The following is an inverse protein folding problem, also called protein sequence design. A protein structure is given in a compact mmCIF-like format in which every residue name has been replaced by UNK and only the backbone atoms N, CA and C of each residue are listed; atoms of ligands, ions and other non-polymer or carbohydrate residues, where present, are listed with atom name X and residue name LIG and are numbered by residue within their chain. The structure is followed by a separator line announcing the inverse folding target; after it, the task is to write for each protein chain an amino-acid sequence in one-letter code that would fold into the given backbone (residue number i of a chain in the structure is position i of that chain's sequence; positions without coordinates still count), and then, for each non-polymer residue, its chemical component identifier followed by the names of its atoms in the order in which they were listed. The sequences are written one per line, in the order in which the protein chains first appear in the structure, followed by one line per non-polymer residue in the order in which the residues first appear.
data_IF_164471338280
#
_entry.id   IF_164471338280
#
_cell.length_a   1.000
_cell.length_b   1.000
_cell.length_c   1.000
_cell.angle_alpha   90.00
_cell.angle_beta   90.00
_cell.angle_gamma   90.00
#
_symmetry.space_group_name_H-M   'P 1'
#
loop_
_entity.id
_entity.type
_entity.pdbx_description
1 polymer ?
#
# COMPACT_ATOMS: atom_id res chain seq x y z
N UNK A 1 -35.51 -3.72 -14.39
CA UNK A 1 -34.62 -2.94 -15.19
C UNK A 1 -33.32 -3.15 -14.61
N UNK A 2 -32.35 -3.84 -15.12
CA UNK A 2 -31.12 -3.64 -14.31
C UNK A 2 -30.51 -2.00 -14.06
N UNK A 3 -30.28 -1.81 -12.92
CA UNK A 3 -30.11 -0.25 -12.94
C UNK A 3 -28.70 -0.05 -13.70
N UNK A 4 -28.40 0.90 -14.60
CA UNK A 4 -27.41 1.05 -15.18
C UNK A 4 -25.86 0.73 -14.28
N UNK A 5 -24.96 0.29 -14.44
CA UNK A 5 -23.82 0.46 -14.58
C UNK A 5 -23.29 1.70 -14.67
N UNK A 6 -22.95 2.44 -12.90
CA UNK A 6 -22.16 2.89 -12.93
C UNK A 6 -20.91 3.44 -13.49
N UNK A 7 -20.81 4.12 -14.50
CA UNK A 7 -19.28 4.34 -15.26
C UNK A 7 -18.68 4.43 -14.06
N UNK A 8 -17.43 3.72 -14.07
CA UNK A 8 -16.13 3.63 -13.08
C UNK A 8 -15.92 4.94 -13.04
N UNK A 9 -16.10 5.61 -11.72
CA UNK A 9 -15.32 7.47 -11.80
C UNK A 9 -13.91 7.20 -12.19
N UNK A 10 -13.53 7.02 -12.66
CA UNK A 10 -11.99 7.41 -13.48
C UNK A 10 -11.71 8.93 -13.21
N UNK A 11 -10.84 8.74 -12.28
CA UNK A 11 -10.35 10.50 -11.99
C UNK A 11 -9.14 11.24 -13.32
N UNK A 12 -9.89 12.11 -13.41
CA UNK A 12 -9.16 13.09 -14.59
C UNK A 12 -7.44 13.04 -14.22
N UNK A 13 -6.66 12.70 -15.17
CA UNK A 13 -5.56 13.34 -15.06
C UNK A 13 -4.94 14.51 -15.22
N UNK A 14 -3.84 14.27 -13.87
CA UNK A 14 -3.73 15.74 -13.15
C UNK A 14 -4.19 16.69 -12.09
N UNK A 15 -5.29 15.86 -11.65
CA UNK A 15 -5.84 16.37 -10.27
C UNK A 15 -5.08 15.77 -9.17
N UNK A 16 -4.80 16.77 -8.29
CA UNK A 16 -3.64 16.81 -7.43
C UNK A 16 -4.21 17.34 -5.67
N UNK A 17 -3.76 16.85 -4.52
CA UNK A 17 -3.82 17.71 -3.31
C UNK A 17 -5.96 17.55 -2.95
N UNK A 18 -6.24 18.87 -2.76
CA UNK A 18 -7.68 18.43 -1.65
C UNK A 18 -8.44 18.51 -2.57
N UNK A 19 -8.46 19.04 -4.53
CA UNK A 19 -9.50 18.40 -5.16
C UNK A 19 -9.28 16.52 -5.56
N UNK A 20 -8.31 15.94 -5.12
CA UNK A 20 -8.38 14.39 -5.41
C UNK A 20 -8.93 13.74 -4.67
N UNK A 21 -8.23 14.14 -3.84
CA UNK A 21 -9.03 13.67 -1.82
C UNK A 21 -10.28 14.08 -2.19
N UNK A 22 -11.23 15.23 -2.46
CA UNK A 22 -12.33 15.58 -3.01
C UNK A 22 -13.16 14.49 -3.37
N UNK A 23 -12.44 13.74 -4.76
CA UNK A 23 -12.84 13.31 -5.68
C UNK A 23 -12.82 11.57 -5.10
N UNK A 24 -12.05 10.95 -4.60
CA UNK A 24 -11.84 9.92 -3.76
C UNK A 24 -12.93 9.86 -3.05
N UNK A 25 -13.24 10.69 -1.84
CA UNK A 25 -14.31 10.31 -0.83
C UNK A 25 -15.57 10.87 -1.52
N UNK A 26 -15.79 11.86 -2.28
CA UNK A 26 -16.98 11.71 -2.78
C UNK A 26 -17.54 11.16 -4.20
N UNK A 27 -16.63 10.63 -5.02
CA UNK A 27 -16.78 10.10 -5.98
C UNK A 27 -16.84 8.41 -5.59
N UNK A 28 -16.12 8.05 -4.93
CA UNK A 28 -15.62 6.44 -4.95
C UNK A 28 -16.16 5.96 -3.45
N UNK A 29 -15.47 6.41 -2.38
CA UNK A 29 -15.50 6.04 -1.03
C UNK A 29 -17.19 6.03 0.11
N UNK A 30 -17.44 7.01 -0.27
CA UNK A 30 -19.09 7.27 0.04
C UNK A 30 -19.53 6.45 -1.02
N UNK A 31 -19.93 6.60 -2.14
CA UNK A 31 -20.88 6.13 -2.84
C UNK A 31 -20.66 4.27 -3.07
N UNK A 32 -19.29 3.87 -2.90
CA UNK A 32 -19.28 2.45 -2.57
C UNK A 32 -19.81 2.20 -1.52
N UNK A 33 -19.39 2.62 -0.24
CA UNK A 33 -19.94 2.06 1.29
C UNK A 33 -21.51 2.18 1.06
N UNK A 34 -22.43 3.13 0.14
CA UNK A 34 -23.52 2.93 0.18
C UNK A 34 -24.17 2.20 -0.43
N UNK A 35 -23.11 1.61 -1.76
CA UNK A 35 -23.77 0.71 -3.01
C UNK A 35 -23.34 -0.74 -1.92
N UNK A 36 -22.36 -0.77 -1.01
CA UNK A 36 -22.07 -2.27 -0.55
C UNK A 36 -23.22 -2.49 1.32
N UNK A 37 -23.20 -1.65 1.49
CA UNK A 37 -24.03 -1.57 2.66
C UNK A 37 -25.02 -2.89 2.76
N UNK A 38 -25.92 -2.42 1.75
CA UNK A 38 -27.55 -3.71 1.73
C UNK A 38 -26.78 -4.78 1.78
N UNK A 39 -25.89 -5.69 0.97
CA UNK A 39 -25.41 -6.59 0.65
C UNK A 39 -24.36 -6.95 1.62
N UNK A 40 -23.67 -5.97 2.92
CA UNK A 40 -23.12 -6.63 4.01
C UNK A 40 -23.47 -6.69 5.00
N UNK A 41 -25.12 -6.02 5.22
CA UNK A 41 -26.50 -6.17 6.37
C UNK A 41 -26.48 -7.60 6.02
N UNK A 42 -26.62 -7.94 4.60
CA UNK A 42 -27.47 -9.13 4.48
C UNK A 42 -26.31 -10.63 4.68
N UNK A 43 -25.51 -9.90 4.10
CA UNK A 43 -24.25 -11.13 4.51
C UNK A 43 -23.87 -12.11 5.97
N UNK A 44 -23.57 -10.63 6.86
CA UNK A 44 -23.85 -10.46 8.08
C UNK A 44 -25.09 -11.14 8.82
N UNK A 45 -26.38 -10.80 8.22
CA UNK A 45 -27.71 -11.37 9.02
C UNK A 45 -27.58 -13.06 8.70
N UNK A 46 -27.07 -13.66 7.60
CA UNK A 46 -27.16 -14.53 7.18
C UNK A 46 -26.25 -15.47 7.61
N UNK A 47 -24.78 -14.96 7.92
CA UNK A 47 -23.80 -15.87 8.72
C UNK A 47 -23.91 -15.33 10.12
N UNK A 48 -23.54 -14.34 10.64
CA UNK A 48 -23.82 -14.66 11.89
C UNK A 48 -22.65 -14.21 12.46
N UNK A 49 -21.58 -13.35 11.89
CA UNK A 49 -20.20 -13.64 12.27
C UNK A 49 -20.00 -12.77 13.67
N UNK A 50 -19.15 -13.70 14.71
CA UNK A 50 -18.61 -13.42 15.58
C UNK A 50 -18.33 -11.74 15.84
N UNK A 51 -16.85 -11.42 14.99
CA UNK A 51 -16.72 -10.15 14.56
C UNK A 51 -16.60 -9.83 12.88
N UNK A 52 -16.16 -8.98 12.08
CA UNK A 52 -16.22 -8.30 11.16
C UNK A 52 -14.50 -7.93 10.81
N UNK A 53 -14.24 -8.42 9.70
CA UNK A 53 -12.95 -7.80 9.00
C UNK A 53 -13.36 -6.81 7.97
N UNK A 54 -13.09 -5.37 8.54
CA UNK A 54 -13.07 -4.17 7.05
C UNK A 54 -12.20 -4.05 6.69
N UNK A 55 -12.00 -3.51 5.75
CA UNK A 55 -10.82 -2.90 4.81
C UNK A 55 -11.00 -1.30 5.11
N UNK A 56 -9.77 -0.79 5.99
CA UNK A 56 -9.90 0.49 6.14
C UNK A 56 -10.59 1.60 5.22
N UNK A 57 -10.76 1.23 4.10
CA UNK A 57 -11.49 1.85 2.83
C UNK A 57 -12.79 1.77 2.53
N UNK A 58 -13.18 0.26 3.06
CA UNK A 58 -14.46 -0.33 2.54
C UNK A 58 -15.18 -0.01 3.65
N UNK A 59 -15.80 1.36 3.84
CA UNK A 59 -16.70 1.91 5.16
C UNK A 59 -17.73 1.16 5.80
N UNK A 60 -18.11 0.73 4.75
CA UNK A 60 -19.52 -0.32 4.86
C UNK A 60 -19.24 -1.11 6.09
N UNK A 61 -17.99 -2.21 5.55
CA UNK A 61 -17.84 -3.32 6.89
C UNK A 61 -17.89 -2.42 8.26
N UNK A 62 -17.08 -1.65 8.43
CA UNK A 62 -17.13 -1.07 9.70
C UNK A 62 -18.48 -0.45 10.45
N UNK A 63 -19.58 0.60 9.31
CA UNK A 63 -20.18 1.32 9.83
C UNK A 63 -21.60 0.38 9.90
N UNK A 64 -21.32 -1.15 9.59
CA UNK A 64 -22.63 -1.92 9.23
C UNK A 64 -22.83 -3.13 10.40
N UNK A 65 -20.87 -3.09 11.22
CA UNK A 65 -20.49 -3.91 11.93
C UNK A 65 -21.48 -2.78 13.34
N UNK A 66 -20.91 -2.07 13.13
CA UNK A 66 -21.14 -0.91 14.36
C UNK A 66 -22.90 -0.54 14.53
N UNK A 67 -23.75 -0.56 13.65
CA UNK A 67 -24.93 -0.62 13.06
C UNK A 67 -25.22 -1.67 14.39
N UNK A 68 -25.20 -2.97 13.96
CA UNK A 68 -25.24 -4.43 14.68
C UNK A 68 -24.64 -4.29 15.52
N UNK A 69 -23.60 -3.68 16.31
CA UNK A 69 -23.38 -3.81 17.72
C UNK A 69 -22.33 -4.99 17.34
N UNK A 70 -21.51 -5.52 16.52
CA UNK A 70 -20.96 -6.48 15.90
C UNK A 70 -19.43 -6.02 16.39
N UNK A 71 -18.21 -6.57 17.16
CA UNK A 71 -17.32 -6.16 17.32
C UNK A 71 -16.32 -6.43 15.95
N UNK A 72 -15.46 -5.38 15.34
CA UNK A 72 -15.06 -5.00 13.90
C UNK A 72 -13.15 -5.04 14.04
N UNK A 73 -12.50 -5.82 13.29
CA UNK A 73 -11.22 -5.40 13.10
C UNK A 73 -11.22 -4.94 11.81
N UNK A 74 -10.31 -3.28 11.93
CA UNK A 74 -10.01 -2.90 10.64
C UNK A 74 -8.96 -2.98 10.31
N UNK A 75 -9.12 -3.85 8.78
CA UNK A 75 -7.79 -3.71 8.16
C UNK A 75 -6.97 -2.92 7.23
N UNK A 76 -6.08 -2.40 7.53
CA UNK A 76 -4.71 -1.34 7.78
C UNK A 76 -3.50 -1.63 6.36
N UNK A 77 -4.83 -1.87 5.24
CA UNK A 77 -3.65 -2.03 3.71
C UNK A 77 -2.58 -1.12 3.49
N UNK A 78 -2.27 0.25 4.14
CA UNK A 78 -1.32 1.53 3.79
C UNK A 78 -1.12 1.96 5.28
N UNK A 79 0.62 1.98 5.44
CA UNK A 79 0.62 2.93 6.83
C UNK A 79 0.31 4.67 6.72
N UNK A 80 0.04 4.84 5.37
CA UNK A 80 -0.22 6.48 5.29
C UNK A 80 -1.24 6.96 6.19
N UNK A 81 -2.50 6.09 6.41
CA UNK A 81 -3.33 6.90 7.39
C UNK A 81 -3.38 7.08 8.82
N UNK A 82 -2.19 6.80 9.02
CA UNK A 82 -1.19 6.81 10.66
C UNK A 82 -0.60 8.10 10.66
N UNK A 83 -0.29 8.57 9.61
CA UNK A 83 1.09 10.02 9.67
C UNK A 83 -0.27 10.93 10.08
N UNK A 84 -1.84 11.28 9.74
CA UNK A 84 -2.51 12.33 10.13
C UNK A 84 -2.24 13.62 8.83
N UNK A 85 -2.17 12.96 7.36
CA UNK A 85 -2.19 13.37 6.31
C UNK A 85 -2.77 15.25 6.61
N UNK A 86 -3.65 15.12 7.28
CA UNK A 86 -4.72 15.97 6.84
C UNK A 86 -4.74 17.24 8.14
N UNK A 87 -3.90 17.54 8.91
CA UNK A 87 -3.44 17.55 10.26
C UNK A 87 -3.38 19.38 9.91
N UNK A 88 -2.47 19.32 8.87
CA UNK A 88 -1.97 20.94 7.97
C UNK A 88 -2.59 21.43 7.52
N UNK A 89 -4.02 20.58 7.27
CA UNK A 89 -5.64 21.23 6.19
C UNK A 89 -6.87 21.20 7.22
N UNK A 90 -7.07 22.24 8.38
CA UNK A 90 -8.47 21.88 9.24
C UNK A 90 -9.46 22.03 8.58
N UNK A 91 -9.49 22.60 7.71
CA UNK A 91 -10.87 22.69 6.99
C UNK A 91 -11.45 21.63 5.85
N UNK A 92 -10.72 20.98 5.60
CA UNK A 92 -10.18 19.86 5.04
C UNK A 92 -10.68 18.25 6.00
N UNK A 93 -9.82 18.84 7.17
CA UNK A 93 -10.26 17.31 8.18
C UNK A 93 -11.56 17.73 8.48
N UNK A 94 -12.39 19.19 9.05
CA UNK A 94 -13.24 19.59 9.22
C UNK A 94 -14.35 18.48 8.19
N UNK A 95 -14.21 19.12 7.15
CA UNK A 95 -15.18 18.16 5.88
C UNK A 95 -15.15 17.13 5.59
N UNK A 96 -14.58 16.47 5.91
CA UNK A 96 -14.12 14.93 5.87
C UNK A 96 -14.76 14.33 7.21
N UNK A 97 -15.36 15.04 8.18
CA UNK A 97 -15.57 14.66 9.35
C UNK A 97 -17.07 14.56 9.57
N UNK A 98 -17.13 16.17 8.31
CA UNK A 98 -19.02 16.11 8.10
C UNK A 98 -19.32 15.23 7.06
N UNK A 99 -18.40 14.22 6.38
CA UNK A 99 -18.79 13.76 5.13
C UNK A 99 -19.07 12.29 5.78
N UNK A 100 -18.07 11.87 6.75
CA UNK A 100 -18.18 10.61 7.22
C UNK A 100 -19.18 10.55 8.42
N UNK A 101 -19.67 11.38 9.10
CA UNK A 101 -20.52 12.04 10.24
C UNK A 101 -21.98 11.43 8.98
N UNK A 102 -22.29 12.36 8.16
CA UNK A 102 -23.13 12.08 6.82
C UNK A 102 -23.49 10.72 6.56
N UNK A 103 -22.08 9.90 6.01
CA UNK A 103 -22.95 8.79 5.56
C UNK A 103 -22.89 7.48 6.90
N UNK A 104 -22.21 7.77 7.66
CA UNK A 104 -23.04 6.90 9.44
C UNK A 104 -24.74 7.48 9.80
N UNK A 105 -24.98 8.61 8.96
CA UNK A 105 -26.25 8.78 9.77
C UNK A 105 -27.19 8.02 8.44
N UNK A 106 -26.86 7.65 7.44
CA UNK A 106 -27.54 6.48 6.39
C UNK A 106 -27.10 4.92 6.72
N UNK A 107 -26.19 5.07 6.50
CA UNK A 107 -25.77 3.81 6.49
C UNK A 107 -24.86 2.64 8.02
N UNK A 108 -24.83 3.59 9.07
CA UNK A 108 -24.30 3.19 10.01
C UNK A 108 -24.96 3.03 11.24
N UNK A 109 -24.82 3.09 12.83
CA UNK A 109 -25.53 3.44 14.12
C UNK A 109 -25.46 4.94 14.27
N UNK A 110 -26.81 5.60 14.25
CA UNK A 110 -27.16 6.94 14.11
C UNK A 110 -26.41 7.54 15.85
N UNK A 111 -25.45 8.17 16.10
CA UNK A 111 -25.05 8.64 17.48
C UNK A 111 -23.56 8.10 17.75
N UNK A 112 -23.26 7.52 16.76
CA UNK A 112 -21.35 6.57 17.01
C UNK A 112 -20.62 7.49 16.38
N UNK A 113 -19.33 7.96 17.12
CA UNK A 113 -18.39 9.10 17.37
C UNK A 113 -17.11 8.51 16.48
N UNK A 114 -16.96 7.02 17.08
CA UNK A 114 -15.34 6.26 16.48
C UNK A 114 -15.44 7.19 14.70
N UNK A 115 -13.97 6.66 14.33
CA UNK A 115 -13.52 7.39 12.85
C UNK A 115 -13.76 5.16 12.43
N UNK A 116 -15.09 5.67 11.34
CA UNK A 116 -15.00 4.29 10.54
C UNK A 116 -13.95 3.57 10.16
N UNK A 117 -12.39 4.50 9.54
CA UNK A 117 -11.74 3.68 9.22
C UNK A 117 -10.57 3.13 10.86
N UNK A 118 -10.88 3.50 11.83
CA UNK A 118 -10.14 3.20 12.90
C UNK A 118 -11.10 2.49 13.80
N UNK A 119 -11.24 1.11 13.67
CA UNK A 119 -12.12 0.16 14.93
C UNK A 119 -11.60 1.02 16.11
N UNK A 120 -12.76 1.02 17.35
CA UNK A 120 -12.15 0.95 18.72
C UNK A 120 -11.63 -0.38 19.23
N UNK A 121 -11.84 -1.32 18.71
CA UNK A 121 -11.03 -2.50 19.06
C UNK A 121 -10.51 -3.68 18.71
N UNK A 122 -10.02 -3.43 17.00
CA UNK A 122 -8.53 -3.38 16.74
C UNK A 122 -8.37 -3.04 15.31
N UNK A 123 -6.90 -2.52 15.25
CA UNK A 123 -6.26 -2.52 13.99
C UNK A 123 -5.05 -3.18 13.08
N UNK A 124 -6.07 -4.16 12.48
CA UNK A 124 -4.46 -5.00 12.22
C UNK A 124 -3.66 -3.67 10.46
N UNK A 125 -2.37 -3.53 11.38
CA UNK A 125 -1.66 -3.09 10.31
C UNK A 125 -0.73 -3.61 9.70
N UNK A 126 -0.64 -4.16 8.14
CA UNK A 126 0.10 -4.37 7.91
C UNK A 126 1.80 -3.98 7.09
N UNK A 127 2.26 -3.33 8.33
CA UNK A 127 3.17 -2.78 8.19
C UNK A 127 4.08 -3.05 9.84
N UNK A 128 5.52 -2.07 10.18
CA UNK A 128 5.75 -1.80 11.68
C UNK A 128 5.87 -0.48 11.67
N UNK A 129 6.12 -0.02 12.61
CA UNK A 129 6.92 1.26 13.39
C UNK A 129 8.18 1.75 12.82
N UNK A 130 8.80 1.25 12.27
CA UNK A 130 10.23 0.99 11.91
C UNK A 130 9.68 1.71 10.22
N UNK A 131 8.75 1.28 9.65
CA UNK A 131 8.54 1.96 8.57
C UNK A 131 7.35 3.03 8.23
N UNK A 132 6.52 2.61 9.39
CA UNK A 132 5.62 4.29 9.46
C UNK A 132 6.28 4.97 9.80
N UNK A 133 6.92 4.73 11.11
CA UNK A 133 7.21 6.26 11.65
C UNK A 133 6.23 6.75 12.74
N UNK A 134 6.17 7.98 13.45
CA UNK A 134 5.33 8.82 14.18
C UNK A 134 3.93 8.44 13.63
N UNK A 135 3.15 7.80 15.13
CA UNK A 135 1.56 6.98 14.89
C UNK A 135 0.99 7.90 15.18
N UNK A 136 0.31 9.29 14.45
CA UNK A 136 -1.09 10.27 14.63
C UNK A 136 -2.20 9.68 14.82
N UNK A 137 -2.51 8.27 14.16
CA UNK A 137 -3.80 8.21 14.49
C UNK A 137 -4.26 6.43 15.06
N UNK A 138 -4.88 5.97 15.16
CA UNK A 138 -5.22 5.02 15.90
C UNK A 138 -4.98 4.66 17.37
N UNK A 139 -4.00 4.61 17.80
CA UNK A 139 -3.45 4.79 19.25
C UNK A 139 -3.38 3.23 19.24
N UNK A 140 -3.59 3.33 20.81
CA UNK A 140 -3.02 1.83 20.99
C UNK A 140 -3.75 0.64 20.88
N UNK A 141 -4.48 0.34 20.12
CA UNK A 141 -5.41 -0.37 19.68
C UNK A 141 -5.11 -1.08 17.97
N UNK A 142 -3.70 -0.24 17.81
CA UNK A 142 -2.76 -1.02 16.38
C UNK A 142 -1.63 -2.22 16.61
N UNK A 143 -2.45 -3.14 16.44
CA UNK A 143 -1.42 -4.52 16.11
C UNK A 143 -0.73 -4.37 14.44
N UNK A 144 0.51 -4.32 15.12
CA UNK A 144 1.35 -4.26 14.18
C UNK A 144 1.96 -5.39 13.92
N UNK A 145 1.62 -6.21 12.61
CA UNK A 145 1.53 -7.60 11.96
C UNK A 145 2.37 -7.89 11.04
N UNK A 146 3.08 -6.51 10.62
CA UNK A 146 3.89 -6.81 9.28
C UNK A 146 3.44 -6.96 7.79
N UNK A 147 4.18 -7.03 6.92
CA UNK A 147 3.25 -7.61 5.75
C UNK A 147 2.55 -8.87 5.82
N UNK A 148 1.47 -9.50 5.38
CA UNK A 148 0.96 -10.63 5.03
C UNK A 148 1.21 -11.27 3.67
N UNK A 149 2.79 -12.01 3.66
CA UNK A 149 3.30 -12.55 2.04
C UNK A 149 2.56 -13.69 2.16
N UNK A 150 1.71 -14.23 1.51
CA UNK A 150 1.90 -15.50 0.44
C UNK A 150 2.39 -15.81 -0.59
N UNK A 151 2.82 -17.00 -0.94
CA UNK A 151 3.44 -17.10 -2.09
C UNK A 151 1.97 -17.25 -3.16
N UNK A 152 2.72 -16.48 -4.03
CA UNK A 152 2.01 -15.55 -5.41
C UNK A 152 2.09 -16.90 -6.77
N UNK A 153 0.86 -17.21 -7.23
CA UNK A 153 1.29 -17.98 -9.03
C UNK A 153 2.04 -17.22 -9.44
N UNK A 154 3.30 -18.02 -9.33
CA UNK A 154 4.02 -17.54 -10.52
C UNK A 154 3.74 -17.25 -11.74
N UNK A 155 4.00 -16.22 -12.23
CA UNK A 155 4.20 -16.07 -13.50
C UNK A 155 4.95 -17.39 -14.34
N UNK A 156 3.54 -17.47 -15.58
CA UNK A 156 4.27 -18.50 -16.92
C UNK A 156 5.56 -17.69 -17.45
N UNK A 157 6.64 -18.21 -17.18
CA UNK A 157 8.31 -18.05 -17.80
C UNK A 157 8.47 -16.67 -17.56
N UNK A 158 9.84 -16.69 -16.97
CA UNK A 158 11.08 -15.32 -16.58
C UNK A 158 12.14 -15.84 -16.95
N UNK A 159 12.84 -15.21 -18.33
CA UNK A 159 14.33 -15.67 -18.85
C UNK A 159 15.25 -15.21 -18.03
N UNK A 160 15.21 -16.39 -16.74
CA UNK A 160 16.44 -15.82 -15.76
C UNK A 160 17.27 -16.06 -16.03
N UNK A 161 17.55 -17.24 -17.76
CA UNK A 161 19.20 -17.15 -18.39
C UNK A 161 19.98 -15.98 -18.93
N UNK A 162 18.90 -14.73 -18.76
CA UNK A 162 19.50 -13.76 -18.84
C UNK A 162 19.61 -12.69 -17.82
N UNK A 163 20.11 -13.05 -16.73
CA UNK A 163 20.47 -12.12 -15.69
C UNK A 163 21.72 -12.39 -15.24
N UNK A 164 22.48 -11.61 -15.05
CA UNK A 164 23.95 -11.12 -15.15
C UNK A 164 24.72 -11.46 -13.79
N UNK A 165 24.56 -12.45 -12.82
CA UNK A 165 24.69 -12.56 -11.75
C UNK A 165 26.33 -11.80 -10.88
N UNK A 166 26.99 -11.09 -12.22
CA UNK A 166 28.18 -9.71 -11.82
C UNK A 166 27.80 -8.82 -11.80
N UNK A 167 26.69 -8.53 -12.00
CA UNK A 167 25.95 -7.22 -11.84
C UNK A 167 24.68 -7.04 -11.09
N UNK A 168 24.76 -5.90 -9.91
CA UNK A 168 23.38 -5.08 -8.95
C UNK A 168 22.20 -5.17 -10.23
N UNK A 169 21.32 -6.31 -9.43
CA UNK A 169 19.52 -6.43 -9.93
C UNK A 169 19.15 -5.18 -9.51
N UNK A 170 18.39 -4.42 -10.24
CA UNK A 170 17.46 -3.55 -10.07
C UNK A 170 16.07 -3.91 -10.96
N UNK A 171 15.29 -4.24 -9.74
CA UNK A 171 14.00 -4.17 -10.58
C UNK A 171 13.46 -3.03 -10.57
N UNK A 172 12.74 -2.69 -11.84
CA UNK A 172 11.55 -1.39 -12.06
C UNK A 172 10.61 -1.72 -11.72
N UNK A 173 9.43 -1.40 -11.19
CA UNK A 173 7.88 -1.45 -11.03
C UNK A 173 7.20 -0.12 -10.53
N UNK A 174 6.08 0.37 -11.57
CA UNK A 174 5.01 1.38 -11.04
C UNK A 174 3.87 0.83 -10.77
N UNK A 175 3.70 -0.59 -10.21
CA UNK A 175 2.62 -1.45 -9.79
C UNK A 175 1.18 -1.08 -10.99
N UNK A 176 0.37 -1.75 -10.76
CA UNK A 176 -1.08 -1.93 -11.60
C UNK A 176 -1.83 -0.90 -12.11
N UNK A 177 -2.23 0.03 -11.12
CA UNK A 177 -2.55 1.23 -11.13
C UNK A 177 -2.48 2.49 -11.73
N UNK A 178 -0.79 2.47 -12.27
CA UNK A 178 -0.32 3.52 -12.84
C UNK A 178 0.66 3.62 -14.31
N UNK A 179 0.02 2.21 -15.14
CA UNK A 179 0.41 1.79 -16.05
C UNK A 179 0.33 3.31 -17.32
N UNK A 180 -0.55 3.69 -17.38
CA UNK A 180 -0.93 4.83 -18.73
C UNK A 180 -0.01 6.03 -18.45
N UNK A 181 0.36 6.37 -16.94
CA UNK A 181 1.17 7.89 -16.20
C UNK A 181 2.57 7.22 -16.64
N UNK A 182 3.11 6.37 -16.76
CA UNK A 182 4.14 5.88 -16.08
C UNK A 182 5.50 5.51 -17.40
N UNK A 183 4.68 6.00 -18.78
CA UNK A 183 6.17 5.67 -19.95
C UNK A 183 7.17 6.40 -20.00
N UNK A 184 7.47 7.98 -19.36
CA UNK A 184 8.61 8.77 -19.60
C UNK A 184 9.15 8.17 -18.71
N UNK A 185 8.51 7.88 -17.20
CA UNK A 185 9.56 7.41 -16.26
C UNK A 185 10.33 6.26 -16.33
N UNK A 186 9.93 5.67 -16.99
CA UNK A 186 10.63 4.33 -17.45
C UNK A 186 12.07 4.16 -18.59
N UNK A 187 10.80 5.34 -19.66
CA UNK A 187 12.46 5.19 -20.24
C UNK A 187 13.43 5.72 -19.50
N UNK A 188 13.42 7.05 -18.82
CA UNK A 188 14.20 7.01 -18.48
C UNK A 188 15.17 6.48 -17.17
N UNK A 189 14.35 5.69 -16.51
CA UNK A 189 14.74 4.75 -15.53
C UNK A 189 16.10 3.83 -16.44
N UNK A 190 15.26 3.10 -17.75
CA UNK A 190 15.58 2.25 -18.55
C UNK A 190 17.34 3.03 -18.73
N UNK A 191 17.80 4.52 -19.33
CA UNK A 191 18.64 5.47 -19.40
C UNK A 191 19.36 5.49 -18.33
N UNK A 192 19.06 5.06 -17.19
CA UNK A 192 20.12 5.51 -16.03
C UNK A 192 20.88 3.98 -15.44
N UNK A 193 19.67 2.73 -15.90
CA UNK A 193 20.37 1.53 -15.95
C UNK A 193 21.33 1.63 -17.01
N UNK A 194 21.19 1.97 -18.31
CA UNK A 194 22.11 1.65 -19.21
C UNK A 194 23.13 2.23 -19.73
N UNK A 195 23.35 3.68 -18.86
CA UNK A 195 24.23 4.55 -18.29
C UNK A 195 25.22 3.79 -17.09
N UNK A 196 24.82 2.47 -16.37
CA UNK A 196 25.49 2.18 -15.39
C UNK A 196 25.51 0.10 -16.44
N UNK A 197 25.74 0.15 -17.56
CA UNK A 197 25.65 -1.04 -17.92
C UNK A 197 26.37 -2.41 -17.37
N UNK A 198 28.02 -1.94 -17.35
CA UNK A 198 29.23 -2.22 -16.21
C UNK A 198 28.81 -2.82 -15.09
N UNK A 199 27.80 -2.28 -14.41
CA UNK A 199 27.72 -2.67 -12.71
C UNK A 199 26.01 -3.33 -12.54
N UNK A 200 25.24 -2.59 -13.00
CA UNK A 200 23.63 -2.43 -13.22
C UNK A 200 22.90 -3.02 -13.95
N UNK A 201 21.68 -4.27 -14.07
CA UNK A 201 21.26 -4.52 -14.44
C UNK A 201 19.54 -4.70 -14.32
N UNK A 202 18.94 -4.19 -15.31
CA UNK A 202 17.63 -3.63 -14.82
C UNK A 202 16.24 -4.43 -14.75
N UNK A 203 15.32 -4.89 -14.37
CA UNK A 203 14.14 -6.06 -15.06
C UNK A 203 12.93 -4.80 -14.46
N UNK A 204 11.62 -4.91 -15.64
CA UNK A 204 10.78 -3.67 -15.90
C UNK A 204 9.74 -4.27 -15.87
N UNK A 205 8.69 -4.23 -15.19
CA UNK A 205 7.21 -4.76 -15.24
C UNK A 205 6.65 -3.44 -15.91
N UNK A 206 6.53 -3.42 -17.50
CA UNK A 206 5.68 -2.87 -18.52
C UNK A 206 5.13 -3.16 -19.04
N UNK A 207 3.93 -3.48 -18.80
CA UNK A 207 2.39 -3.91 -18.76
C UNK A 207 2.31 -3.27 -20.14
N UNK A 208 2.67 -1.97 -20.42
CA UNK A 208 1.90 -1.30 -21.86
C UNK A 208 2.81 -1.36 -23.21
N UNK A 209 3.99 -2.06 -22.57
CA UNK A 209 5.39 -2.25 -23.82
C UNK A 209 5.96 -1.04 -24.28
N UNK A 210 5.93 0.18 -23.36
CA UNK A 210 6.07 1.76 -23.69
C UNK A 210 7.81 1.43 -23.89
N UNK A 211 8.63 0.49 -23.60
CA UNK A 211 10.20 0.26 -23.68
C UNK A 211 10.61 0.08 -24.67
N UNK A 212 9.78 -0.84 -25.41
CA UNK A 212 9.68 -1.65 -26.76
C UNK A 212 11.29 -2.60 -26.79
N UNK A 213 11.94 -2.82 -25.48
CA UNK A 213 13.03 -3.25 -25.39
C UNK A 213 13.03 -4.81 -26.52
N UNK A 214 14.23 -5.15 -26.94
CA UNK A 214 14.50 -6.02 -27.69
C UNK A 214 14.94 -7.33 -27.09
N UNK A 215 14.46 -8.33 -27.54
CA UNK A 215 14.59 -9.57 -26.50
C UNK A 215 16.45 -9.90 -26.46
N UNK A 216 17.00 -9.41 -27.27
CA UNK A 216 18.92 -9.30 -26.85
C UNK A 216 19.44 -8.25 -26.11
N UNK A 217 18.50 -7.32 -25.26
CA UNK A 217 19.48 -6.63 -24.78
C UNK A 217 19.91 -7.21 -23.44
N UNK A 218 20.85 -6.56 -23.45
CA UNK A 218 21.70 -7.36 -22.19
C UNK A 218 21.64 -6.08 -20.60
N UNK A 219 20.87 -5.00 -20.75
CA UNK A 219 20.67 -4.24 -20.06
C UNK A 219 19.43 -4.16 -19.47
N UNK A 220 18.62 -4.38 -20.07
CA UNK A 220 17.25 -4.22 -19.78
C UNK A 220 16.39 -5.51 -20.12
N UNK A 221 15.86 -5.86 -18.91
CA UNK A 221 14.65 -7.38 -19.24
C UNK A 221 13.38 -6.50 -19.18
N UNK A 222 12.50 -6.30 -20.02
CA UNK A 222 11.19 -5.78 -19.62
C UNK A 222 9.93 -6.62 -20.09
N UNK A 223 9.24 -6.45 -19.25
CA UNK A 223 7.81 -7.95 -19.98
C UNK A 223 6.80 -7.11 -18.94
N UNK A 224 5.45 -7.78 -19.34
CA UNK A 224 4.27 -7.10 -19.16
C UNK A 224 4.05 -7.29 -17.40
N UNK A 225 4.54 -8.20 -17.32
CA UNK A 225 4.45 -9.06 -15.74
C UNK A 225 5.97 -9.36 -15.33
N UNK A 226 6.35 -9.66 -14.23
CA UNK A 226 7.72 -10.16 -13.14
C UNK A 226 7.65 -11.02 -12.53
N UNK A 227 8.02 -12.36 -11.95
CA UNK A 227 7.88 -12.44 -11.29
C UNK A 227 8.88 -11.53 -9.94
N UNK A 228 7.81 -10.71 -9.36
CA UNK A 228 8.66 -9.69 -8.33
C UNK A 228 9.09 -10.21 -7.16
N UNK A 229 8.30 -11.34 -6.49
CA UNK A 229 8.93 -11.60 -5.16
C UNK A 229 10.27 -12.35 -5.51
N UNK A 230 10.17 -12.97 -6.63
CA UNK A 230 11.54 -13.84 -6.64
C UNK A 230 12.78 -13.09 -7.36
N UNK A 231 12.26 -11.75 -7.78
CA UNK A 231 13.33 -10.53 -8.33
C UNK A 231 14.07 -10.19 -7.21
N UNK A 232 13.15 -9.76 -5.99
CA UNK A 232 13.42 -9.20 -5.26
C UNK A 232 14.41 -10.07 -4.15
N UNK A 233 14.08 -11.30 -4.34
CA UNK A 233 15.08 -12.33 -3.30
C UNK A 233 16.72 -11.87 -3.97
N UNK A 234 16.79 -11.09 -4.80
CA UNK A 234 18.06 -11.17 -5.41
C UNK A 234 18.57 -9.43 -5.99
N UNK A 235 17.41 -9.09 -5.81
CA UNK A 235 17.82 -7.54 -6.19
C UNK A 235 17.97 -6.88 -4.89
N UNK A 236 19.66 -5.81 -5.93
CA UNK A 236 20.00 -4.85 -5.27
C UNK A 236 19.84 -3.82 -4.76
N UNK A 237 18.35 -3.76 -5.52
CA UNK A 237 17.62 -2.33 -5.33
C UNK A 237 16.34 -1.96 -5.85
N UNK A 238 15.44 -1.52 -5.47
CA UNK A 238 14.03 -1.49 -6.32
C UNK A 238 13.83 -0.08 -6.82
N UNK A 239 13.20 0.40 -8.29
CA UNK A 239 12.80 1.50 -8.45
C UNK A 239 11.19 1.48 -8.47
N UNK A 240 10.63 2.06 -7.43
CA UNK A 240 8.87 1.86 -7.74
C UNK A 240 8.28 2.93 -7.05
N UNK A 241 7.07 3.29 -7.95
CA UNK A 241 6.19 4.51 -7.23
C UNK A 241 5.72 4.69 -5.75
N UNK A 242 6.34 4.02 -4.98
CA UNK A 242 6.00 4.03 -3.35
C UNK A 242 4.74 3.56 -2.97
N UNK A 243 3.83 2.31 -3.72
CA UNK A 243 2.88 1.66 -3.08
C UNK A 243 3.44 0.85 -1.84
N UNK A 244 2.12 0.89 -1.07
CA UNK A 244 2.64 0.03 -0.07
C UNK A 244 2.97 -1.21 -0.13
N UNK A 245 2.38 -2.02 -0.55
CA UNK A 245 2.70 -3.37 -0.91
C UNK A 245 3.78 -3.99 -1.47
N UNK A 246 4.32 -2.66 -2.83
CA UNK A 246 5.59 -2.83 -3.35
C UNK A 246 6.60 -2.81 -2.40
N UNK A 247 6.71 -1.44 -1.41
CA UNK A 247 7.58 -0.91 -0.28
C UNK A 247 7.42 -2.13 0.65
N UNK A 248 6.37 -2.51 1.22
CA UNK A 248 6.70 -3.71 1.90
C UNK A 248 7.42 -5.01 1.22
N UNK A 249 6.91 -4.94 0.10
CA UNK A 249 7.92 -6.24 -0.14
C UNK A 249 8.94 -6.52 -0.43
N UNK A 250 9.78 -4.98 -1.27
CA UNK A 250 10.89 -4.81 -0.99
C UNK A 250 11.70 -5.20 -0.08
N UNK A 251 11.35 -4.35 0.98
CA UNK A 251 12.05 -3.93 2.63
C UNK A 251 11.64 -5.61 3.51
N UNK A 252 10.79 -6.46 2.76
CA UNK A 252 10.63 -7.37 3.49
C UNK A 252 11.76 -8.27 2.57
N UNK A 253 12.26 -8.24 1.35
CA UNK A 253 13.72 -8.53 1.37
C UNK A 253 15.23 -7.85 1.94
N UNK A 254 14.70 -7.07 2.45
CA UNK A 254 15.86 -6.15 2.72
C UNK A 254 16.67 -4.53 1.92
N UNK A 255 15.99 -4.83 0.33
CA UNK A 255 16.03 -4.23 -0.93
C UNK A 255 15.99 -2.60 -0.04
N UNK A 256 16.76 -2.30 -0.30
CA UNK A 256 16.53 -0.24 -0.50
C UNK A 256 15.86 0.00 -2.03
N UNK A 257 15.65 1.25 -1.66
CA UNK A 257 14.26 1.44 -2.70
C UNK A 257 14.42 3.06 -3.19
N UNK A 258 14.64 3.26 -4.39
CA UNK A 258 13.95 4.43 -5.23
C UNK A 258 12.89 4.93 -5.26
N UNK A 259 12.41 5.55 -4.85
CA UNK A 259 10.79 5.80 -4.61
C UNK A 259 10.29 7.30 -5.19
N UNK A 260 9.34 7.27 -6.16
CA UNK A 260 8.97 8.32 -6.78
C UNK A 260 7.41 8.00 -7.20
N UNK A 261 6.98 9.00 -5.82
CA UNK A 261 5.41 9.27 -5.60
C UNK A 261 4.89 9.56 -7.07
N UNK A 262 3.53 9.11 -7.17
CA UNK A 262 3.15 9.89 -8.36
C UNK A 262 1.37 10.59 -7.44
N UNK A 263 0.69 9.75 -6.47
CA UNK A 263 -0.59 10.50 -6.38
C UNK A 263 -1.20 9.61 -5.18
N UNK A 264 -1.65 10.12 -4.28
CA UNK A 264 -2.72 9.74 -3.37
C UNK A 264 -1.99 8.85 -1.97
N UNK A 265 -1.56 7.53 -1.63
CA UNK A 265 -0.93 7.33 -0.37
C UNK A 265 0.41 7.66 -0.46
N UNK A 266 0.81 7.45 -2.04
CA UNK A 266 2.24 7.12 -2.19
C UNK A 266 3.24 8.10 -1.95
N UNK A 267 3.10 9.33 -1.82
CA UNK A 267 3.74 10.56 -1.29
C UNK A 267 4.13 10.58 0.58
N UNK A 268 3.09 9.90 1.38
CA UNK A 268 3.03 9.65 2.60
C UNK A 268 4.16 8.32 2.48
N UNK A 269 3.86 7.17 1.92
CA UNK A 269 4.81 6.10 2.65
C UNK A 269 6.07 6.23 1.66
N UNK A 270 6.48 7.07 0.13
CA UNK A 270 7.29 7.81 -0.18
C UNK A 270 8.03 8.74 1.07
N UNK A 271 7.80 9.18 1.88
CA UNK A 271 8.06 10.27 3.11
C UNK A 271 8.58 9.30 4.26
N UNK A 272 7.95 7.95 4.19
CA UNK A 272 8.17 6.89 5.29
C UNK A 272 9.32 6.30 4.95
N UNK A 273 9.62 5.44 3.47
CA UNK A 273 10.88 5.12 3.39
C UNK A 273 11.87 5.99 3.79
N UNK A 274 11.53 7.42 3.13
CA UNK A 274 12.38 8.17 2.99
C UNK A 274 13.26 8.80 4.53
N UNK A 275 12.00 8.35 5.96
CA UNK A 275 12.31 8.77 7.25
C UNK A 275 12.90 7.55 7.92
N UNK A 276 12.47 6.43 7.57
CA UNK A 276 13.24 5.50 7.95
C UNK A 276 14.85 5.14 7.11
N UNK A 277 15.03 5.47 6.15
CA UNK A 277 16.93 5.86 5.50
C UNK A 277 16.86 4.65 4.85
N UNK A 278 15.61 3.73 4.45
CA UNK A 278 15.37 2.51 3.92
C UNK A 278 15.62 2.94 2.49
N UNK A 279 15.30 4.32 1.51
CA UNK A 279 15.59 4.49 0.36
C UNK A 279 15.93 6.23 0.02
N UNK A 280 15.43 6.49 -0.86
CA UNK A 280 15.61 7.89 -1.89
C UNK A 280 14.47 8.13 -2.34
N UNK A 281 13.95 9.59 -2.15
CA UNK A 281 12.92 9.95 -3.15
C UNK A 281 13.42 10.86 -4.34
N UNK A 282 12.50 10.70 -5.21
CA UNK A 282 12.98 11.19 -6.92
C UNK A 282 11.83 11.71 -7.24
N UNK A 283 11.26 12.70 -7.90
CA UNK A 283 9.97 13.10 -8.50
C UNK A 283 9.90 13.23 -9.39
N UNK A 284 9.01 12.13 -9.65
CA UNK A 284 8.77 11.08 -10.81
C UNK A 284 8.49 12.08 -11.68
N UNK A 285 7.69 13.12 -12.28
CA UNK A 285 7.26 13.91 -13.28
C UNK A 285 8.27 14.69 -13.84
N UNK A 286 9.32 14.79 -12.79
CA UNK A 286 10.82 16.03 -13.18
C UNK A 286 12.00 14.96 -13.52
N UNK A 287 12.36 13.82 -12.76
CA UNK A 287 13.55 12.90 -12.92
C UNK A 287 13.62 12.53 -13.71
N UNK A 288 14.76 13.19 -14.69
CA UNK A 288 15.71 12.33 -15.82
C UNK A 288 16.77 11.18 -15.68
N UNK A 289 17.14 10.34 -16.32
CA UNK A 289 17.56 9.36 -16.07
C UNK A 289 19.31 9.71 -15.25
N UNK A 290 19.31 10.82 -15.41
CA UNK A 290 20.79 11.41 -14.43
C UNK A 290 20.16 11.61 -12.70
N UNK A 291 19.28 11.61 -12.35
CA UNK A 291 18.39 11.85 -11.55
C UNK A 291 18.36 10.70 -10.55
N UNK A 292 17.54 9.84 -11.35
CA UNK A 292 17.47 8.84 -11.27
C UNK A 292 18.47 7.72 -10.92
N UNK A 293 19.38 7.99 -12.00
CA UNK A 293 20.57 7.26 -11.62
C UNK A 293 21.73 7.67 -10.60
N UNK A 294 21.72 8.76 -10.12
CA UNK A 294 22.46 9.53 -8.81
C UNK A 294 21.90 8.56 -7.68
N UNK A 295 20.18 8.59 -7.68
CA UNK A 295 19.87 7.68 -6.78
C UNK A 295 20.10 6.30 -6.35
N UNK A 296 20.27 5.46 -8.01
CA UNK A 296 20.26 4.15 -7.68
C UNK A 296 22.04 4.20 -6.88
N UNK A 297 23.05 5.07 -7.69
CA UNK A 297 24.29 5.17 -7.00
C UNK A 297 24.37 5.30 -5.40
N UNK A 298 23.46 6.22 -4.80
CA UNK A 298 23.07 6.49 -3.52
C UNK A 298 22.73 4.57 -3.13
N UNK A 299 21.85 4.50 -3.19
CA UNK A 299 21.09 3.47 -2.69
C UNK A 299 21.91 1.91 -2.74
N UNK A 300 22.85 2.19 -3.61
CA UNK A 300 23.47 1.03 -3.73
C UNK A 300 25.04 0.97 -3.28
N UNK A 301 25.54 2.56 -2.63
CA UNK A 301 26.76 2.52 -2.92
C UNK A 301 26.62 3.19 -1.13
N UNK A 302 25.85 3.76 -0.23
CA UNK A 302 26.04 3.71 0.73
C UNK A 302 25.87 2.58 1.64
N UNK A 303 26.50 1.89 2.71
CA UNK A 303 25.86 0.70 3.92
C UNK A 303 24.96 1.17 4.56
N UNK A 304 25.00 2.19 4.76
CA UNK A 304 23.84 2.89 5.71
C UNK A 304 21.98 2.60 5.21
N UNK A 305 21.76 2.94 3.62
CA UNK A 305 20.33 2.51 3.22
C UNK A 305 20.04 1.20 3.23
N UNK A 306 21.30 0.38 2.97
CA UNK A 306 21.43 -1.21 2.92
C UNK A 306 20.99 -1.81 4.19
N UNK A 307 21.69 -0.76 5.54
CA UNK A 307 21.48 -1.11 7.17
C UNK A 307 20.07 -0.79 7.50
N UNK A 308 19.49 0.30 7.37
CA UNK A 308 18.08 0.91 7.21
C UNK A 308 17.07 0.04 7.04
N UNK A 309 17.04 -0.62 5.68
CA UNK A 309 16.45 -1.50 4.88
C UNK A 309 15.89 -3.10 5.23
N UNK A 310 17.17 -3.48 5.73
CA UNK A 310 17.75 -4.75 7.06
C UNK A 310 17.04 -4.78 7.96
N UNK A 311 17.03 -3.26 8.50
CA UNK A 311 16.55 -3.01 9.50
C UNK A 311 15.25 -3.22 9.56
N UNK A 312 14.20 -2.57 8.91
CA UNK A 312 13.09 -2.73 8.84
C UNK A 312 12.21 -4.20 7.81
N UNK A 313 13.44 -4.79 7.49
CA UNK A 313 13.19 -6.18 6.87
C UNK A 313 13.11 -7.19 8.57
N UNK A 314 14.08 -7.11 9.43
CA UNK A 314 14.09 -7.66 10.45
C UNK A 314 12.59 -7.23 11.65
N UNK A 315 12.37 -6.21 11.59
CA UNK A 315 11.30 -5.71 12.33
C UNK A 315 9.95 -6.60 11.77
N UNK A 316 10.25 -6.61 10.43
CA UNK A 316 8.65 -6.70 9.51
C UNK A 316 8.37 -8.58 9.85
N UNK A 317 9.74 -9.23 9.89
CA UNK A 317 9.94 -10.86 9.97
C UNK A 317 9.31 -10.90 11.48
N UNK A 318 10.08 -9.97 12.67
CA UNK A 318 9.46 -10.50 14.17
C UNK A 318 7.76 -9.99 14.22
N UNK A 319 7.06 -9.56 13.75
CA UNK A 319 5.81 -8.72 13.49
C UNK A 319 5.02 -9.84 13.64
N UNK A 320 5.51 -10.99 13.01
CA UNK A 320 4.44 -12.66 12.81
C UNK A 320 3.81 -12.71 11.70
N UNK A 321 3.75 -11.84 11.05
CA UNK A 321 2.43 -11.89 9.99
C UNK A 321 0.74 -12.60 9.84
N UNK A 322 0.66 -13.22 9.25
CA UNK A 322 -0.52 -13.71 9.43
C UNK A 322 -0.99 -14.76 10.44
N UNK A 323 0.13 -15.19 10.93
CA UNK A 323 -0.25 -16.00 11.95
C UNK A 323 -0.44 -15.10 13.66
N UNK A 324 -0.41 -13.56 13.30
CA UNK A 324 0.20 -13.07 14.98
C UNK A 324 -1.34 -12.43 14.52
N UNK A 325 -1.82 -11.88 12.93
CA UNK A 325 -3.28 -11.51 12.70
C UNK A 325 -4.44 -12.09 12.83
N UNK A 326 -4.26 -13.25 12.85
CA UNK A 326 -4.89 -14.38 12.90
C UNK A 326 -5.37 -14.68 14.41
N UNK A 327 -3.85 -14.55 15.48
CA UNK A 327 -4.37 -14.50 16.78
C UNK A 327 -5.35 -13.46 17.17
N UNK A 328 -4.52 -11.88 16.87
CA UNK A 328 -5.93 -11.16 16.93
C UNK A 328 -7.40 -10.80 16.91
N UNK A 329 -7.34 -11.59 15.78
CA UNK A 329 -9.07 -11.84 15.16
C UNK A 329 -9.30 -12.67 16.03
N UNK A 330 -8.85 -14.33 16.45
CA UNK A 330 -9.24 -15.07 17.29
C UNK A 330 -9.68 -14.42 18.79
N UNK A 331 -8.83 -13.40 19.57
CA UNK A 331 -9.07 -13.16 20.88
C UNK A 331 -10.54 -11.76 20.57
N UNK A 332 -10.15 -11.21 18.93
CA UNK A 332 -11.95 -10.19 19.18
C UNK A 332 -13.05 -10.90 19.01
N UNK A 333 -12.90 -12.18 18.39
CA UNK A 333 -14.40 -12.86 18.08
C UNK A 333 -14.68 -13.70 19.46
N UNK A 334 -13.87 -13.67 20.48
CA UNK A 334 -13.91 -14.24 21.39
C UNK A 334 -15.20 -13.50 22.55
N UNK A 335 -16.17 -13.51 22.85
CA UNK A 335 -17.27 -13.09 23.61
C UNK A 335 -16.28 -12.41 24.85
N UNK A 336 -16.52 -11.71 25.48
CA UNK A 336 -16.54 -10.62 26.94
C UNK A 336 -16.72 -12.31 27.83
N UNK A 337 -15.14 -12.35 28.79
CA UNK A 337 -15.17 -13.36 30.07
C UNK A 337 -16.40 -12.79 30.46
N UNK A 338 -17.56 -13.63 30.92
CA UNK A 338 -18.86 -12.91 31.45
C UNK A 338 -17.94 -12.82 33.15
N UNK A 339 -18.71 -11.46 33.43
CA UNK A 339 -18.51 -11.14 35.20
C UNK A 339 -19.45 -12.60 35.51
N UNK A 340 -19.09 -13.43 36.72
CA UNK A 340 -19.07 -14.72 36.57
C UNK A 340 -20.45 -14.00 37.73
N UNK A 341 -21.56 -14.76 37.36
CA UNK A 341 -22.41 -14.67 38.36
C UNK A 341 -22.09 -15.24 39.49
N UNK A 342 -21.55 -14.08 40.34
CA UNK A 342 -21.41 -13.79 41.71
C UNK A 342 -22.45 -13.78 42.77
N UNK A 343 -23.53 -14.49 43.23
CA UNK A 343 -24.42 -14.58 44.32
C UNK A 343 -25.80 -14.49 43.62
#
# INVERSE_FOLDING_TARGET
ERPDRLADPVRPPGMRGPAALRFLWERFLVPLAEAMAPGVREAVGAFRPDAVVADQQALAGALVAEELGIPWATSATTSAEFADALAPMPRVAAWNDELLSGLRRRIGRPGGTCDPRFSPYLVLAFSTPELAGPVLRGGDRIAWVGPSLAARPRPAAFPWERLDPGRALVLVTLGTANAGAGGRFLTEAAGAVRARAGAVQGVFADPDGVLGVREDDPDVVALPYVPQLDLLERAAAAVCHAGHNTVCEALWHGVPLVVAPIRDDQPVVAAQVAGCGAGVRVRFGRAGAAAIGAALDTVLGEPRIRAAAAGVSAAFRAAGGAAAAADHLERLARPPAGEGEDG
#
